data_IF_487085389263
#
_entry.id   IF_487085389263
#
_cell.length_a   1.000
_cell.length_b   1.000
_cell.length_c   1.000
_cell.angle_alpha   90.00
_cell.angle_beta   90.00
_cell.angle_gamma   90.00
#
_symmetry.space_group_name_H-M   'P 1'
#
loop_
_entity.id
_entity.type
_entity.pdbx_description
1 polymer ?
#
# COMPACT_ATOMS: atom_id res chain seq x y z
N UNK A 1 8.27 60.97 -33.27
CA UNK A 1 8.23 59.97 -33.47
C UNK A 1 8.13 58.93 -32.33
N UNK A 2 7.56 58.84 -31.56
CA UNK A 2 7.17 58.26 -30.50
C UNK A 2 7.81 57.08 -29.94
N UNK A 3 8.10 56.79 -28.61
CA UNK A 3 8.39 55.40 -28.41
C UNK A 3 7.21 54.81 -28.00
N UNK A 4 6.99 53.18 -28.00
CA UNK A 4 6.49 52.37 -27.32
C UNK A 4 7.25 51.08 -27.62
N UNK A 5 8.45 50.34 -27.44
CA UNK A 5 8.95 49.79 -26.38
C UNK A 5 8.14 48.64 -26.09
N UNK A 6 8.54 47.24 -25.56
CA UNK A 6 8.01 46.10 -26.08
C UNK A 6 7.45 45.82 -24.45
N UNK A 7 6.43 45.41 -24.74
CA UNK A 7 5.71 44.83 -23.42
C UNK A 7 6.12 43.68 -23.32
N UNK A 8 7.22 43.30 -21.86
CA UNK A 8 7.79 42.34 -21.70
C UNK A 8 6.37 42.21 -20.88
N UNK A 9 5.51 40.94 -21.79
CA UNK A 9 4.58 40.49 -20.96
C UNK A 9 5.30 39.99 -19.56
N UNK A 10 4.58 40.04 -18.84
CA UNK A 10 4.32 39.92 -16.84
C UNK A 10 4.74 37.80 -17.22
N UNK A 11 4.97 37.68 -15.81
CA UNK A 11 4.98 36.03 -15.78
C UNK A 11 3.48 35.85 -15.82
N UNK A 12 3.14 35.55 -17.49
CA UNK A 12 1.44 35.83 -17.52
C UNK A 12 1.16 33.83 -17.17
N UNK A 13 -0.25 34.26 -16.87
CA UNK A 13 -0.74 33.25 -16.34
C UNK A 13 -0.11 31.39 -16.42
N UNK A 14 0.20 31.40 -17.23
CA UNK A 14 0.91 29.93 -18.35
C UNK A 14 2.05 29.57 -17.38
N UNK A 15 2.85 30.32 -16.95
CA UNK A 15 3.92 30.15 -15.64
C UNK A 15 4.00 30.07 -14.45
N UNK A 16 2.80 30.20 -14.04
CA UNK A 16 2.08 30.12 -12.83
C UNK A 16 1.37 28.95 -12.87
N UNK A 17 0.78 28.28 -14.11
CA UNK A 17 0.58 27.11 -13.75
C UNK A 17 1.55 26.30 -14.19
N UNK A 18 2.54 26.51 -14.73
CA UNK A 18 3.82 25.68 -15.13
C UNK A 18 4.27 25.15 -13.51
N UNK A 19 4.81 26.54 -12.91
CA UNK A 19 5.08 26.01 -11.58
C UNK A 19 4.16 25.39 -10.78
N UNK A 20 3.00 25.80 -10.64
CA UNK A 20 2.15 25.48 -10.43
C UNK A 20 2.48 23.44 -10.22
N UNK A 21 2.00 22.85 -11.33
CA UNK A 21 2.08 21.69 -12.26
C UNK A 21 3.35 21.10 -11.55
N UNK A 22 4.56 21.67 -11.60
CA UNK A 22 5.80 21.38 -11.56
C UNK A 22 6.02 20.56 -10.02
N UNK A 23 5.38 21.69 -9.05
CA UNK A 23 5.23 21.40 -7.60
C UNK A 23 4.37 20.47 -7.43
N UNK A 24 3.33 20.66 -7.72
CA UNK A 24 2.43 19.07 -7.85
C UNK A 24 3.22 17.93 -8.21
N UNK A 25 4.11 17.65 -9.15
CA UNK A 25 4.42 16.32 -9.40
C UNK A 25 5.49 16.48 -8.65
N UNK A 26 6.39 17.21 -8.37
CA UNK A 26 7.21 16.62 -7.22
C UNK A 26 6.70 16.48 -5.88
N UNK A 27 5.62 16.73 -5.23
CA UNK A 27 5.21 16.64 -4.13
C UNK A 27 4.55 15.23 -4.32
N UNK A 28 4.00 14.66 -5.21
CA UNK A 28 3.24 13.50 -5.50
C UNK A 28 4.70 12.62 -5.70
N UNK A 29 5.90 13.34 -6.27
CA UNK A 29 7.26 11.97 -6.48
C UNK A 29 7.30 11.96 -5.20
N UNK A 30 7.37 12.72 -4.16
CA UNK A 30 8.44 13.08 -2.91
C UNK A 30 7.29 12.21 -1.89
N UNK A 31 6.14 12.13 -2.48
CA UNK A 31 5.37 11.21 -1.36
C UNK A 31 5.34 9.60 -2.10
N UNK A 32 5.30 9.48 -2.83
CA UNK A 32 5.46 7.92 -3.87
C UNK A 32 6.91 7.57 -3.05
N UNK A 33 7.77 8.49 -3.22
CA UNK A 33 9.10 7.92 -3.18
C UNK A 33 9.11 7.61 -1.58
N UNK A 34 8.91 8.42 -0.68
CA UNK A 34 8.85 7.79 0.82
C UNK A 34 8.01 7.57 1.13
N UNK A 35 7.07 7.31 0.80
CA UNK A 35 6.50 5.73 0.88
C UNK A 35 6.86 4.43 0.14
N UNK A 36 8.03 4.63 -0.66
CA UNK A 36 8.87 3.65 -1.24
C UNK A 36 9.88 3.42 -0.43
N UNK A 37 10.69 4.26 -0.04
CA UNK A 37 11.73 4.48 1.12
C UNK A 37 11.69 4.01 2.27
N UNK A 38 10.22 3.74 3.17
CA UNK A 38 9.81 2.80 4.10
C UNK A 38 9.71 1.30 3.61
N UNK A 39 9.94 0.84 2.40
CA UNK A 39 9.83 -0.49 1.99
C UNK A 39 11.44 -0.73 1.92
N UNK A 40 12.16 -1.12 3.23
CA UNK A 40 13.49 -1.19 3.56
C UNK A 40 13.67 -2.56 1.59
N UNK A 41 14.50 -2.82 1.54
CA UNK A 41 14.77 -3.64 0.83
C UNK A 41 14.62 -5.47 1.35
N UNK A 42 14.47 -6.57 0.41
CA UNK A 42 13.77 -7.60 0.42
C UNK A 42 14.48 -8.68 1.49
N UNK A 43 14.39 -8.65 2.31
CA UNK A 43 15.25 -9.92 3.33
C UNK A 43 13.82 -10.29 4.28
N UNK A 44 13.56 -11.39 3.91
CA UNK A 44 12.55 -12.26 5.13
C UNK A 44 11.36 -11.57 5.85
N UNK A 45 10.83 -10.82 5.37
CA UNK A 45 9.89 -9.98 6.11
C UNK A 45 8.69 -10.38 6.99
N UNK A 46 8.66 -11.26 6.82
CA UNK A 46 7.29 -12.02 7.82
C UNK A 46 7.48 -13.63 8.25
N UNK A 47 7.38 -13.77 9.49
CA UNK A 47 7.34 -14.78 9.98
C UNK A 47 5.79 -15.22 10.30
N UNK A 48 5.95 -16.94 10.29
CA UNK A 48 4.24 -17.37 10.70
C UNK A 48 4.72 -17.07 12.12
N UNK A 49 3.71 -15.86 12.96
CA UNK A 49 3.76 -16.08 14.33
C UNK A 49 3.76 -17.52 15.61
N UNK A 50 4.36 -17.16 16.41
CA UNK A 50 4.32 -17.92 17.73
C UNK A 50 4.07 -17.16 18.97
N UNK A 51 2.94 -17.45 19.44
CA UNK A 51 1.79 -18.73 19.31
C UNK A 51 0.75 -18.16 18.26
N UNK A 52 0.88 -19.61 17.78
CA UNK A 52 -0.21 -19.59 16.07
C UNK A 52 -2.32 -19.18 17.03
N UNK A 53 -2.43 -18.13 17.08
CA UNK A 53 -3.92 -17.87 17.02
C UNK A 53 -4.56 -17.02 15.82
N UNK A 54 -5.61 -16.99 16.10
CA UNK A 54 -6.33 -16.02 15.18
C UNK A 54 -6.01 -14.79 15.01
N UNK A 55 -5.73 -13.87 16.06
CA UNK A 55 -5.45 -13.07 16.18
C UNK A 55 -3.77 -12.38 15.67
N UNK A 56 -3.11 -13.46 15.91
CA UNK A 56 -1.93 -12.97 15.73
C UNK A 56 -1.78 -13.47 14.06
N UNK A 57 -2.50 -14.42 13.42
CA UNK A 57 -2.84 -14.69 11.94
C UNK A 57 -2.94 -13.51 11.53
N UNK A 58 -4.22 -12.99 11.85
CA UNK A 58 -5.07 -11.90 11.26
C UNK A 58 -3.43 -10.30 11.54
N UNK A 59 -2.86 -10.60 12.56
CA UNK A 59 -2.36 -9.59 12.66
C UNK A 59 -0.86 -9.37 11.69
N UNK A 60 -0.58 -11.01 11.04
CA UNK A 60 0.22 -10.87 10.05
C UNK A 60 -0.03 -10.47 8.81
N UNK A 61 -1.22 -11.17 8.67
CA UNK A 61 -2.29 -10.52 7.26
C UNK A 61 -2.39 -8.92 6.91
N UNK A 62 -2.85 -8.56 7.79
CA UNK A 62 -3.47 -7.44 7.50
C UNK A 62 -1.66 -6.61 7.41
N UNK A 63 -0.69 -6.60 8.20
CA UNK A 63 1.12 -6.69 7.79
C UNK A 63 1.40 -6.75 5.78
N UNK A 64 1.04 -8.02 6.17
CA UNK A 64 1.34 -8.19 4.95
C UNK A 64 0.27 -7.75 3.68
N UNK A 65 -1.14 -7.17 3.86
CA UNK A 65 -2.00 -6.45 3.03
C UNK A 65 -1.16 -4.93 3.22
N UNK A 66 -0.99 -4.32 4.25
CA UNK A 66 -0.66 -3.00 4.04
C UNK A 66 0.59 -2.99 3.29
N UNK A 67 1.52 -3.96 3.25
CA UNK A 67 3.10 -4.29 2.21
C UNK A 67 2.52 -3.99 0.57
N UNK A 68 3.24 -3.63 0.04
CA UNK A 68 3.01 -3.05 -2.16
C UNK A 68 3.80 -4.08 -2.22
N UNK A 69 3.73 -5.46 -1.87
CA UNK A 69 4.25 -6.55 -2.54
C UNK A 69 3.40 -7.27 -2.76
N UNK A 70 2.14 -7.43 -2.82
CA UNK A 70 0.85 -8.18 -3.43
C UNK A 70 0.61 -6.94 -4.44
N UNK A 71 -0.08 -7.86 -5.25
CA UNK A 71 -0.37 -8.14 -6.76
C UNK A 71 -2.32 -7.38 -6.14
N UNK A 72 -3.13 -6.02 -6.77
CA UNK A 72 -4.70 -5.79 -6.64
C UNK A 72 -5.19 -7.47 -6.27
N UNK A 73 -5.03 -8.66 -7.00
CA UNK A 73 -5.80 -9.62 -7.36
C UNK A 73 -5.44 -10.49 -5.91
N UNK A 74 -4.44 -10.77 -5.40
CA UNK A 74 -3.80 -10.97 -4.53
C UNK A 74 -4.28 -10.60 -3.03
N UNK A 75 -4.37 -9.02 -3.03
CA UNK A 75 -4.90 -8.04 -2.05
C UNK A 75 -6.05 -8.49 -1.42
N UNK A 76 -7.18 -8.55 -2.75
CA UNK A 76 -9.10 -8.67 -2.73
C UNK A 76 -8.58 -9.93 -2.11
N UNK A 77 -7.97 -11.05 -2.53
CA UNK A 77 -8.02 -12.47 -1.66
C UNK A 77 -7.63 -12.90 -0.24
N UNK A 78 -6.44 -12.17 -0.23
CA UNK A 78 -5.84 -12.14 0.74
C UNK A 78 -7.12 -11.43 2.12
N UNK A 79 -7.75 -9.92 1.64
CA UNK A 79 -8.86 -9.20 2.62
C UNK A 79 -10.25 -10.74 2.62
N UNK A 80 -10.28 -11.48 1.82
CA UNK A 80 -11.84 -12.38 1.64
C UNK A 80 -11.34 -13.47 2.73
N UNK A 81 -10.00 -13.72 2.57
CA UNK A 81 -9.43 -14.63 3.76
C UNK A 81 -9.50 -14.39 5.03
N UNK A 82 -9.28 -12.78 5.68
CA UNK A 82 -9.11 -12.50 6.88
C UNK A 82 -10.83 -12.41 7.00
N UNK A 83 -11.38 -12.26 6.55
CA UNK A 83 -12.97 -11.86 6.58
C UNK A 83 -13.61 -13.84 7.03
N UNK A 84 -13.04 -14.49 6.25
CA UNK A 84 -13.35 -15.68 6.56
C UNK A 84 -12.94 -16.57 7.72
N UNK A 85 -11.58 -16.20 8.15
CA UNK A 85 -11.00 -16.00 9.58
C UNK A 85 -11.78 -15.39 10.70
N UNK A 86 -12.19 -14.46 10.05
CA UNK A 86 -12.92 -13.64 11.35
C UNK A 86 -14.38 -14.24 11.68
N UNK A 87 -15.16 -14.70 10.62
CA UNK A 87 -16.29 -15.31 10.83
C UNK A 87 -16.31 -16.69 11.29
N UNK A 88 -15.05 -17.26 11.09
CA UNK A 88 -15.05 -19.16 12.12
C UNK A 88 -14.39 -18.84 13.18
N UNK A 89 -13.43 -17.68 13.74
CA UNK A 89 -12.74 -17.87 14.92
C UNK A 89 -13.58 -16.69 15.88
N UNK A 90 -14.53 -15.77 15.36
CA UNK A 90 -14.80 -14.80 15.97
C UNK A 90 -16.75 -14.61 15.83
N UNK A 91 -16.89 -15.00 14.69
CA UNK A 91 -18.63 -15.11 14.46
C UNK A 91 -19.35 -15.99 15.04
N UNK A 92 -20.69 -16.52 14.51
CA UNK A 92 -21.22 -17.89 14.65
C UNK A 92 -21.54 -18.74 13.58
N UNK A 93 -20.17 -18.52 12.95
CA UNK A 93 -19.71 -19.49 11.33
C UNK A 93 -19.80 -20.75 11.65
N UNK A 94 -20.73 -21.74 11.88
CA UNK A 94 -20.35 -23.54 11.83
C UNK A 94 -19.97 -24.12 10.32
N UNK A 95 -18.73 -24.49 10.59
CA UNK A 95 -18.25 -24.68 9.25
C UNK A 95 -16.87 -25.44 9.28
N UNK A 96 -16.07 -25.63 8.38
CA UNK A 96 -14.83 -26.11 8.78
C UNK A 96 -13.78 -25.14 8.80
N UNK A 97 -13.09 -25.80 9.94
CA UNK A 97 -12.11 -24.78 11.03
C UNK A 97 -10.96 -24.29 9.87
N UNK A 98 -10.60 -22.91 9.25
CA UNK A 98 -9.69 -22.64 8.40
C UNK A 98 -8.02 -22.96 9.26
N UNK A 99 -7.53 -23.37 8.69
CA UNK A 99 -6.22 -23.66 8.85
C UNK A 99 -5.41 -22.68 8.98
N UNK A 100 -4.64 -21.72 10.26
CA UNK A 100 -4.15 -20.91 10.50
C UNK A 100 -2.84 -20.89 10.62
N UNK A 101 -2.14 -22.08 9.79
CA UNK A 101 -0.57 -22.73 10.16
C UNK A 101 -0.77 -22.74 8.28
N UNK A 102 -1.20 -23.19 7.78
CA UNK A 102 -1.09 -23.35 6.34
C UNK A 102 -1.67 -22.14 5.63
N UNK A 103 -2.79 -21.34 6.06
CA UNK A 103 -3.00 -20.08 5.53
C UNK A 103 -1.83 -19.00 5.92
N UNK A 104 -1.13 -19.11 6.92
CA UNK A 104 0.07 -17.72 7.32
C UNK A 104 0.99 -18.19 6.06
N UNK A 105 1.47 -19.53 6.43
CA UNK A 105 2.71 -19.99 5.99
C UNK A 105 2.58 -19.59 4.35
N UNK A 106 1.38 -19.99 3.50
CA UNK A 106 1.18 -19.15 1.86
C UNK A 106 1.18 -18.13 1.63
N UNK A 107 1.00 -17.20 2.80
CA UNK A 107 0.87 -15.81 2.52
C UNK A 107 2.23 -15.48 2.84
N UNK A 108 2.91 -15.42 4.06
CA UNK A 108 4.54 -15.51 4.25
C UNK A 108 5.20 -15.36 2.48
N UNK A 109 4.88 -16.97 2.11
CA UNK A 109 5.52 -17.21 1.05
C UNK A 109 4.81 -16.64 0.06
N UNK A 110 4.22 -15.67 -0.14
CA UNK A 110 3.54 -15.24 -1.74
C UNK A 110 4.30 -13.36 -1.63
N UNK A 111 4.22 -13.01 0.02
CA UNK A 111 4.76 -12.04 0.23
C UNK A 111 6.17 -11.91 0.06
N UNK A 112 6.87 -12.62 -0.51
CA UNK A 112 8.41 -12.60 -0.56
C UNK A 112 8.56 -12.10 -1.32
#
# INVERSE_FOLDING_TARGET
MEARYGEVAGPGLWTWLLGTAVALALALGVRSALRSAARGPGEARFTVPEPLSPFTVIGLLRRIESTNGLTPDSRVELQGQIQNIEEHYFGEADGTRPDLSEIAQTWVQRAT
#
